data_IF_351134863681
#
_entry.id   IF_351134863681
#
_cell.length_a   1.000
_cell.length_b   1.000
_cell.length_c   1.000
_cell.angle_alpha   90.00
_cell.angle_beta   90.00
_cell.angle_gamma   90.00
#
_symmetry.space_group_name_H-M   'P 1'
#
loop_
_entity.id
_entity.type
_entity.pdbx_description
1 polymer ?
#
# COMPACT_ATOMS: atom_id res chain seq x y z
N UNK A 1 -30.33 25.30 -0.34
CA UNK A 1 -29.67 24.35 0.29
C UNK A 1 -28.02 24.22 -0.29
N UNK A 2 -27.11 24.51 1.32
CA UNK A 2 -25.45 24.86 1.00
C UNK A 2 -25.44 23.25 0.04
N UNK A 3 -24.24 23.29 -0.42
CA UNK A 3 -23.66 22.28 -1.53
C UNK A 3 -23.20 21.02 -0.22
N UNK A 4 -23.58 19.91 -0.09
CA UNK A 4 -22.49 19.19 0.53
C UNK A 4 -21.91 18.06 0.33
N UNK A 5 -21.56 18.45 -1.30
CA UNK A 5 -20.34 17.38 -1.91
C UNK A 5 -19.24 18.23 -2.18
N UNK A 6 -18.04 17.66 -1.61
CA UNK A 6 -16.70 18.12 -1.93
C UNK A 6 -15.89 17.60 -2.51
N UNK A 7 -14.97 17.82 -3.59
CA UNK A 7 -14.44 17.10 -4.06
C UNK A 7 -12.67 17.35 -4.48
N UNK A 8 -12.12 16.63 -4.23
CA UNK A 8 -10.66 16.44 -3.99
C UNK A 8 -9.74 16.66 -5.25
N UNK A 9 -8.79 17.74 -5.25
CA UNK A 9 -8.00 18.17 -5.97
C UNK A 9 -6.61 18.05 -5.90
N UNK A 10 -5.30 18.20 -6.74
CA UNK A 10 -4.21 18.00 -6.88
C UNK A 10 -3.22 19.12 -7.16
N UNK A 11 -3.15 20.38 -6.62
CA UNK A 11 -2.20 21.36 -6.80
C UNK A 11 -0.81 20.39 -7.26
N UNK A 12 -0.53 20.89 -7.87
CA UNK A 12 1.07 20.43 -8.38
C UNK A 12 1.82 21.58 -9.04
N UNK A 13 3.28 21.21 -8.86
CA UNK A 13 3.90 22.65 -8.80
C UNK A 13 3.76 23.75 -8.32
N UNK A 14 3.34 23.86 -6.92
CA UNK A 14 3.17 25.19 -6.38
C UNK A 14 4.71 25.57 -5.56
N UNK A 15 4.69 26.81 -6.44
CA UNK A 15 6.33 27.41 -5.78
C UNK A 15 6.29 27.78 -4.65
N UNK A 16 7.00 27.28 -3.03
CA UNK A 16 6.67 27.96 -2.68
C UNK A 16 8.22 28.14 -1.19
N UNK A 17 9.17 28.91 -1.02
CA UNK A 17 9.92 28.92 -0.26
C UNK A 17 11.35 28.29 -0.92
N UNK A 18 11.73 28.49 -2.32
CA UNK A 18 12.49 27.84 -2.77
C UNK A 18 12.42 26.22 -3.13
N UNK A 19 10.81 25.71 -2.90
CA UNK A 19 11.00 24.24 -3.06
C UNK A 19 9.26 23.99 -4.00
N UNK A 20 9.29 22.99 -4.73
CA UNK A 20 8.06 22.71 -5.57
C UNK A 20 7.54 21.67 -4.73
N UNK A 21 6.31 21.96 -4.52
CA UNK A 21 5.31 21.04 -3.81
C UNK A 21 4.12 20.66 -4.54
N UNK A 22 3.91 19.63 -4.13
CA UNK A 22 2.48 19.04 -4.65
C UNK A 22 1.58 18.62 -3.75
N UNK A 23 0.45 18.90 -3.26
CA UNK A 23 -0.77 18.88 -2.45
C UNK A 23 -2.05 18.48 -2.65
N UNK A 24 -2.50 17.95 -1.97
CA UNK A 24 -4.26 17.50 -2.09
C UNK A 24 -4.65 18.67 -1.44
N UNK A 25 -6.16 18.99 -2.16
CA UNK A 25 -7.28 20.33 -1.20
C UNK A 25 -8.35 19.61 -1.32
N UNK A 26 -9.80 20.45 -1.02
CA UNK A 26 -11.00 19.94 -1.34
C UNK A 26 -11.53 21.84 -1.40
N UNK A 27 -12.32 21.07 -2.60
CA UNK A 27 -13.42 22.37 -3.20
C UNK A 27 -14.57 21.70 -3.17
N UNK A 28 -15.58 22.88 -2.74
CA UNK A 28 -17.30 22.75 -2.93
C UNK A 28 -17.21 22.27 -4.69
N UNK A 29 -17.84 21.24 -4.61
CA UNK A 29 -18.32 20.55 -6.30
C UNK A 29 -18.65 21.51 -6.84
N UNK A 30 -20.17 22.12 -7.12
CA UNK A 30 -20.38 22.99 -7.94
C UNK A 30 -19.65 24.87 -8.04
N UNK A 31 -19.50 24.89 -6.81
CA UNK A 31 -18.90 26.67 -6.86
C UNK A 31 -17.36 26.18 -7.01
N UNK A 32 -17.09 25.17 -7.04
CA UNK A 32 -15.02 24.91 -7.36
C UNK A 32 -14.56 25.81 -5.75
N UNK A 33 -15.25 26.51 -5.10
CA UNK A 33 -14.88 27.60 -3.82
C UNK A 33 -13.90 26.43 -2.89
N UNK A 34 -12.62 26.76 -2.84
CA UNK A 34 -11.51 25.71 -1.57
C UNK A 34 -12.61 25.80 -0.07
N UNK A 35 -11.83 24.57 0.30
CA UNK A 35 -12.17 24.55 1.79
C UNK A 35 -10.99 25.22 2.50
N UNK A 36 -10.90 26.45 2.57
CA UNK A 36 -9.53 27.40 2.80
C UNK A 36 -9.16 26.78 4.31
N UNK A 37 -9.51 26.16 5.60
CA UNK A 37 -9.05 25.53 6.08
C UNK A 37 -8.30 24.10 6.13
N UNK A 38 -8.65 23.50 5.26
CA UNK A 38 -8.76 21.97 5.01
C UNK A 38 -7.34 22.36 3.88
N UNK A 39 -7.20 23.08 2.61
CA UNK A 39 -6.53 23.76 2.17
C UNK A 39 -5.06 24.06 3.21
N UNK A 40 -5.32 25.00 4.00
CA UNK A 40 -4.32 25.94 4.76
C UNK A 40 -3.36 24.15 5.18
N UNK A 41 -4.24 23.66 6.16
CA UNK A 41 -3.60 22.52 7.00
C UNK A 41 -3.42 21.66 6.11
N UNK A 42 -3.48 21.04 4.75
CA UNK A 42 -2.64 20.38 3.90
C UNK A 42 -1.66 21.06 3.60
N UNK A 43 -1.27 22.28 3.11
CA UNK A 43 -0.32 23.04 2.63
C UNK A 43 0.36 22.73 3.62
N UNK A 44 0.40 23.37 4.42
CA UNK A 44 1.93 23.79 5.91
C UNK A 44 1.81 22.32 6.27
N UNK A 45 0.92 21.61 6.61
CA UNK A 45 1.48 19.62 6.39
C UNK A 45 2.46 19.48 5.26
N UNK A 46 2.46 19.63 4.21
CA UNK A 46 3.45 19.62 3.05
C UNK A 46 4.59 20.22 3.45
N UNK A 47 4.79 21.75 3.63
CA UNK A 47 5.93 22.31 3.97
C UNK A 47 6.31 21.85 5.14
N UNK A 48 5.94 21.73 6.42
CA UNK A 48 6.44 21.40 7.07
C UNK A 48 7.09 19.75 7.62
N UNK A 49 6.72 18.67 6.58
CA UNK A 49 7.30 17.65 6.60
C UNK A 49 6.00 16.69 7.43
N UNK A 50 5.37 17.14 8.08
CA UNK A 50 4.12 16.40 8.39
C UNK A 50 3.68 15.47 7.51
N UNK A 51 2.68 15.55 6.48
CA UNK A 51 2.57 14.79 5.47
C UNK A 51 3.78 14.37 4.60
N UNK A 52 4.96 13.61 5.23
CA UNK A 52 5.95 13.37 4.18
C UNK A 52 5.97 12.86 2.75
N UNK A 53 5.17 12.66 2.60
CA UNK A 53 4.32 11.77 0.97
C UNK A 53 3.30 12.34 0.35
N UNK A 54 2.92 12.61 -0.93
CA UNK A 54 1.65 12.93 -1.31
C UNK A 54 0.68 11.97 -0.94
N UNK A 55 1.02 10.53 -0.97
CA UNK A 55 -0.45 9.25 -0.43
C UNK A 55 -0.44 9.92 0.31
N UNK A 56 0.30 10.29 1.75
CA UNK A 56 -0.29 10.47 3.22
C UNK A 56 -1.35 11.99 2.90
N UNK A 57 -0.55 13.28 2.47
CA UNK A 57 -1.77 13.43 2.49
C UNK A 57 -3.28 13.62 1.66
N UNK A 58 -2.98 12.72 0.52
CA UNK A 58 -4.24 12.37 0.07
C UNK A 58 -5.08 11.56 0.77
N UNK A 59 -4.61 10.74 1.87
CA UNK A 59 -5.19 10.16 2.84
C UNK A 59 -5.87 10.82 3.60
N UNK A 60 -5.32 11.61 4.63
CA UNK A 60 -5.53 12.76 5.42
C UNK A 60 -7.05 13.86 4.83
N UNK A 61 -6.32 14.20 3.71
CA UNK A 61 -7.39 15.20 2.86
C UNK A 61 -8.71 14.38 2.61
N UNK A 62 -8.84 13.15 2.31
CA UNK A 62 -9.86 12.03 2.18
C UNK A 62 -10.16 11.89 3.21
N UNK A 63 -10.01 11.45 4.97
CA UNK A 63 -10.37 11.61 5.85
C UNK A 63 -11.16 12.66 6.25
N UNK A 64 -10.88 13.98 6.26
CA UNK A 64 -11.22 15.29 6.31
C UNK A 64 -12.69 15.36 5.44
N UNK A 65 -12.25 15.30 4.01
CA UNK A 65 -13.25 15.55 3.08
C UNK A 65 -14.58 14.16 3.96
N UNK A 66 -14.33 13.89 4.17
CA UNK A 66 -16.20 12.24 4.85
C UNK A 66 -16.09 13.01 6.28
N UNK A 67 -15.49 13.68 7.10
CA UNK A 67 -15.68 14.43 7.96
C UNK A 67 -16.81 15.71 8.21
N UNK A 68 -15.78 16.23 6.94
CA UNK A 68 -16.65 17.54 6.59
C UNK A 68 -18.23 17.47 5.90
N UNK A 69 -18.04 16.47 5.19
CA UNK A 69 -19.68 16.28 4.70
C UNK A 69 -20.42 15.96 5.57
N UNK A 70 -19.86 14.74 6.34
CA UNK A 70 -20.76 13.92 7.07
C UNK A 70 -21.45 14.64 8.24
N UNK A 71 -20.58 15.41 8.78
CA UNK A 71 -20.76 16.29 10.03
C UNK A 71 -21.02 18.04 10.01
N UNK A 72 -19.74 18.43 9.34
CA UNK A 72 -19.77 19.78 9.21
C UNK A 72 -20.58 20.49 8.47
N UNK A 73 -20.77 19.79 6.86
CA UNK A 73 -21.76 20.54 6.12
C UNK A 73 -23.15 19.58 6.41
N UNK A 74 -23.31 18.75 6.47
CA UNK A 74 -24.48 17.93 6.60
C UNK A 74 -25.55 18.85 8.18
N UNK A 75 -24.89 19.12 9.72
CA UNK A 75 -25.64 20.02 10.47
C UNK A 75 -25.81 21.06 10.20
N UNK A 76 -24.93 21.68 9.51
CA UNK A 76 -24.26 23.12 8.92
C UNK A 76 -23.81 24.13 10.44
N UNK A 77 -22.99 23.18 10.94
CA UNK A 77 -22.39 23.85 11.84
C UNK A 77 -21.25 24.43 11.55
N UNK A 78 -20.05 25.66 12.65
CA UNK A 78 -19.24 25.49 12.39
C UNK A 78 -18.27 24.96 12.80
N UNK A 79 -17.09 24.41 12.29
CA UNK A 79 -16.28 23.28 12.53
C UNK A 79 -15.91 23.29 13.66
N UNK A 80 -15.57 24.85 14.41
CA UNK A 80 -15.31 25.07 15.74
C UNK A 80 -15.69 24.66 16.75
N UNK A 81 -17.16 24.59 16.47
CA UNK A 81 -18.01 24.42 17.52
C UNK A 81 -18.24 22.95 17.74
N UNK A 82 -17.71 22.28 16.85
CA UNK A 82 -18.35 20.78 16.89
C UNK A 82 -17.52 20.22 18.53
N UNK A 83 -18.06 19.45 19.03
CA UNK A 83 -17.49 19.02 20.31
C UNK A 83 -16.51 17.69 20.26
N UNK A 84 -15.93 17.24 21.48
CA UNK A 84 -15.41 16.28 21.02
C UNK A 84 -16.43 14.61 21.10
N UNK A 85 -17.82 14.98 21.86
CA UNK A 85 -18.21 14.16 21.78
C UNK A 85 -18.68 13.77 20.68
N UNK A 86 -19.40 14.93 19.52
CA UNK A 86 -19.98 14.87 18.19
C UNK A 86 -18.32 14.18 17.55
N UNK A 87 -17.35 14.30 17.60
CA UNK A 87 -16.11 13.55 16.84
C UNK A 87 -16.28 11.67 17.42
N UNK A 88 -16.25 11.75 18.77
CA UNK A 88 -16.28 10.41 18.73
C UNK A 88 -17.50 9.85 18.74
N UNK A 89 -18.70 10.23 18.55
CA UNK A 89 -19.86 9.88 18.18
C UNK A 89 -19.85 9.52 16.66
N UNK A 90 -19.36 10.43 16.13
CA UNK A 90 -19.53 10.79 14.51
C UNK A 90 -18.58 8.95 13.92
N UNK A 91 -17.28 8.75 14.54
CA UNK A 91 -16.45 8.08 14.73
C UNK A 91 -17.04 6.41 15.10
N UNK A 92 -17.84 6.32 15.97
CA UNK A 92 -18.22 5.42 16.78
C UNK A 92 -19.65 4.81 15.86
N UNK A 93 -20.40 5.82 16.33
CA UNK A 93 -22.02 5.47 15.67
C UNK A 93 -22.26 5.25 14.14
N UNK A 94 -21.67 6.22 13.79
CA UNK A 94 -22.28 6.54 12.02
C UNK A 94 -20.95 5.67 11.32
N UNK A 95 -19.43 5.97 11.85
CA UNK A 95 -18.48 5.49 10.59
C UNK A 95 -17.93 4.04 11.10
N UNK A 96 -18.25 3.31 12.49
CA UNK A 96 -17.99 2.47 12.82
C UNK A 96 -19.02 0.93 12.75
N UNK A 97 -19.88 1.25 13.43
CA UNK A 97 -21.38 0.89 13.46
C UNK A 97 -22.24 0.94 12.14
N UNK A 98 -22.51 1.83 11.81
CA UNK A 98 -23.93 2.17 10.89
C UNK A 98 -22.98 1.90 9.42
N UNK A 99 -21.45 2.26 8.82
CA UNK A 99 -21.24 2.44 7.83
C UNK A 99 -20.00 0.91 8.21
N UNK A 100 -20.21 0.25 9.02
CA UNK A 100 -18.91 -1.11 9.36
C UNK A 100 -17.87 -1.09 9.18
N UNK A 101 -17.11 0.17 9.13
CA UNK A 101 -16.07 0.52 8.84
C UNK A 101 -14.72 -0.29 9.86
N UNK A 102 -13.66 -0.96 9.40
CA UNK A 102 -12.74 -1.54 10.36
C UNK A 102 -12.14 -0.53 11.39
N UNK A 103 -11.64 -0.66 12.48
CA UNK A 103 -11.48 -0.30 13.34
C UNK A 103 -9.86 0.48 13.08
N UNK A 104 -8.62 -0.37 11.98
CA UNK A 104 -7.98 0.19 11.22
C UNK A 104 -8.46 1.62 10.52
N UNK A 105 -9.43 2.10 9.87
CA UNK A 105 -10.18 2.70 9.00
C UNK A 105 -9.83 3.88 10.19
N UNK A 106 -11.01 3.49 10.99
CA UNK A 106 -11.24 4.88 12.63
C UNK A 106 -9.99 4.90 12.99
N UNK A 107 -9.02 4.44 13.20
CA UNK A 107 -7.87 4.91 13.75
C UNK A 107 -7.26 6.04 12.39
N UNK A 108 -7.85 5.91 11.18
CA UNK A 108 -6.77 6.56 10.22
C UNK A 108 -7.71 7.50 10.36
N UNK A 109 -8.86 7.99 10.37
CA UNK A 109 -9.76 8.95 10.54
C UNK A 109 -9.88 9.67 11.61
N UNK A 110 -9.20 8.99 12.86
CA UNK A 110 -9.04 9.74 14.08
C UNK A 110 -7.64 10.59 14.23
N UNK A 111 -7.23 10.15 13.57
CA UNK A 111 -5.51 10.20 13.17
C UNK A 111 -5.42 11.37 12.28
N UNK A 112 -6.51 11.94 11.44
CA UNK A 112 -6.13 12.71 10.82
C UNK A 112 -7.39 13.99 11.24
N UNK A 113 -8.16 13.68 12.13
CA UNK A 113 -9.03 14.62 12.22
C UNK A 113 -8.25 15.74 13.72
N UNK A 114 -7.87 14.48 14.68
CA UNK A 114 -6.64 15.06 15.83
C UNK A 114 -5.55 15.70 15.30
N UNK A 115 -5.01 15.66 14.32
CA UNK A 115 -4.10 16.35 13.88
C UNK A 115 -4.83 17.45 12.88
N UNK A 116 -5.42 17.74 12.32
CA UNK A 116 -6.28 19.36 12.10
C UNK A 116 -6.46 19.70 12.68
N UNK A 117 -7.09 19.59 14.49
CA UNK A 117 -7.62 20.07 15.43
C UNK A 117 -6.09 20.75 15.70
N UNK A 118 -5.30 19.79 15.81
CA UNK A 118 -3.80 20.14 16.46
C UNK A 118 -3.37 21.67 15.93
N UNK A 119 -3.38 21.15 14.34
CA UNK A 119 -2.74 22.73 13.44
C UNK A 119 -3.58 23.60 13.96
N UNK A 120 -4.79 23.52 13.47
CA UNK A 120 -5.84 24.62 14.02
C UNK A 120 -5.42 25.32 15.36
N UNK A 121 -5.49 24.76 16.47
CA UNK A 121 -5.10 25.41 17.89
C UNK A 121 -3.70 25.77 17.41
N UNK A 122 -2.88 25.46 16.76
CA UNK A 122 -1.70 25.69 16.83
C UNK A 122 -1.14 26.75 15.75
N UNK A 123 -2.12 27.20 15.33
CA UNK A 123 -2.53 29.01 14.19
C UNK A 123 -3.56 29.55 14.46
N UNK A 124 -3.69 29.26 15.96
CA UNK A 124 -4.90 30.53 16.51
C UNK A 124 -6.47 30.32 16.18
N UNK A 125 -6.85 29.52 14.89
CA UNK A 125 -8.02 29.02 14.32
C UNK A 125 -8.79 29.02 15.70
N UNK A 126 -8.21 28.44 16.87
CA UNK A 126 -9.37 28.10 18.15
C UNK A 126 -8.23 28.07 18.97
N UNK A 127 -9.58 28.40 20.02
CA UNK A 127 -9.26 29.15 21.46
C UNK A 127 -8.73 28.02 21.95
N UNK A 128 -8.96 26.97 22.31
CA UNK A 128 -8.79 26.08 23.18
C UNK A 128 -8.19 24.57 22.18
N UNK A 129 -7.70 23.86 22.60
CA UNK A 129 -7.17 23.03 22.19
C UNK A 129 -8.53 21.64 22.46
N UNK A 130 -8.52 20.77 21.08
CA UNK A 130 -9.87 20.27 21.16
C UNK A 130 -8.95 18.39 21.69
N UNK A 131 -9.53 17.65 22.70
CA UNK A 131 -8.72 16.35 23.03
C UNK A 131 -10.01 15.15 23.13
N UNK A 132 -9.70 14.87 21.61
CA UNK A 132 -10.52 13.97 21.17
C UNK A 132 -9.86 12.45 21.84
N UNK A 133 -10.69 12.09 22.62
CA UNK A 133 -10.63 10.87 23.11
C UNK A 133 -11.48 9.73 22.99
N UNK A 134 -10.85 8.88 22.40
CA UNK A 134 -11.95 7.42 22.40
C UNK A 134 -11.83 6.49 23.73
N UNK A 135 -12.43 6.86 24.50
CA UNK A 135 -12.21 6.30 26.11
C UNK A 135 -13.75 5.04 26.15
N UNK A 136 -13.63 5.18 27.70
CA UNK A 136 -14.60 4.37 28.20
C UNK A 136 -15.92 3.97 27.65
N UNK A 137 -16.29 5.58 27.13
CA UNK A 137 -18.08 5.04 26.72
C UNK A 137 -18.00 4.38 25.31
N UNK A 138 -16.63 3.85 24.66
CA UNK A 138 -17.25 2.99 23.25
C UNK A 138 -15.68 1.97 23.35
N UNK A 139 -15.77 0.86 24.28
CA UNK A 139 -15.26 -0.20 24.75
C UNK A 139 -14.90 -0.98 23.21
N UNK A 140 -16.13 -1.14 22.89
CA UNK A 140 -15.92 -2.18 21.55
C UNK A 140 -15.11 -1.67 20.37
N UNK A 141 -15.25 -0.18 20.32
CA UNK A 141 -14.58 0.49 19.05
C UNK A 141 -12.70 0.56 19.54
N UNK A 142 -12.85 0.75 21.21
CA UNK A 142 -10.82 0.35 21.27
C UNK A 142 -10.75 -0.40 21.07
N UNK A 143 -11.58 -1.56 21.02
CA UNK A 143 -11.23 -3.28 21.15
C UNK A 143 -10.37 -3.19 19.70
N UNK A 144 -11.70 -2.72 18.72
CA UNK A 144 -11.75 -3.25 17.55
C UNK A 144 -10.21 -2.22 16.60
N UNK A 145 -10.18 -0.76 17.78
CA UNK A 145 -9.01 -0.55 16.83
C UNK A 145 -7.78 -0.66 17.68
N UNK A 146 -7.47 -1.71 18.40
CA UNK A 146 -6.45 -2.25 19.19
C UNK A 146 -6.33 -3.54 18.62
N UNK A 147 -7.03 -4.33 18.33
CA UNK A 147 -7.34 -5.42 17.26
C UNK A 147 -6.95 -5.38 16.03
N UNK A 148 -7.25 -4.06 15.64
CA UNK A 148 -6.68 -3.68 14.08
C UNK A 148 -5.23 -3.98 13.58
N UNK A 149 -4.23 -4.08 14.93
CA UNK A 149 -2.66 -4.43 14.66
C UNK A 149 -2.42 -5.71 14.77
N UNK A 150 -3.65 -6.44 15.32
CA UNK A 150 -3.64 -8.30 14.99
C UNK A 150 -3.93 -8.54 13.97
N UNK A 151 -5.10 -7.67 13.34
CA UNK A 151 -5.82 -9.00 12.37
C UNK A 151 -5.17 -8.95 10.64
N UNK A 152 -3.83 -8.93 10.66
CA UNK A 152 -3.67 -9.39 8.98
C UNK A 152 -3.48 -10.30 9.50
N UNK A 153 -4.51 -11.54 9.51
CA UNK A 153 -3.90 -12.88 9.72
C UNK A 153 -3.35 -12.94 7.87
N UNK A 154 -2.29 -13.42 8.17
CA UNK A 154 -1.09 -13.37 6.96
C UNK A 154 -1.48 -14.90 6.37
N UNK A 155 -1.65 -15.83 7.38
CA UNK A 155 -2.53 -16.72 6.78
C UNK A 155 -3.60 -16.75 5.91
N UNK A 156 -4.58 -16.21 5.89
CA UNK A 156 -5.89 -16.10 5.03
C UNK A 156 -5.71 -15.23 3.62
N UNK A 157 -4.40 -14.65 3.59
CA UNK A 157 -3.40 -13.88 2.49
C UNK A 157 -2.66 -14.59 1.81
N UNK A 158 -2.27 -15.70 1.83
CA UNK A 158 -1.41 -16.67 1.44
C UNK A 158 -1.91 -17.15 0.54
N UNK A 159 -1.22 -17.24 -0.57
CA UNK A 159 -1.63 -17.87 -1.86
C UNK A 159 -0.73 -19.11 -1.95
N UNK A 160 -1.12 -20.56 -1.99
CA UNK A 160 -0.49 -21.33 -3.00
C UNK A 160 0.14 -21.50 -4.14
N UNK A 161 1.08 -22.25 -4.36
CA UNK A 161 2.11 -22.28 -6.12
C UNK A 161 0.35 -22.86 -6.44
N UNK A 162 -0.36 -23.22 -6.32
CA UNK A 162 -0.99 -23.98 -7.42
C UNK A 162 -2.15 -23.07 -7.67
N UNK A 163 -3.16 -22.57 -6.59
CA UNK A 163 -3.45 -21.93 -6.57
C UNK A 163 -2.89 -20.01 -7.49
N UNK A 164 -1.68 -19.91 -7.04
CA UNK A 164 -1.29 -18.87 -8.24
C UNK A 164 -0.94 -18.82 -9.84
N UNK A 165 -0.80 -20.28 -9.95
CA UNK A 165 -0.96 -21.14 -11.24
C UNK A 165 -2.12 -20.76 -12.05
N UNK A 166 -3.28 -20.96 -11.41
CA UNK A 166 -4.54 -21.06 -11.79
C UNK A 166 -5.01 -19.34 -11.44
N UNK A 167 -4.70 -18.48 -10.82
CA UNK A 167 -4.66 -17.11 -11.08
C UNK A 167 -3.84 -16.79 -12.77
N UNK A 168 -2.86 -17.49 -12.77
CA UNK A 168 -2.15 -16.77 -14.00
C UNK A 168 -2.86 -17.52 -15.61
N UNK A 169 -3.54 -18.58 -15.13
CA UNK A 169 -4.19 -19.34 -16.36
C UNK A 169 -5.53 -18.37 -16.66
N UNK A 170 -6.07 -17.78 -15.73
CA UNK A 170 -7.33 -16.56 -15.60
C UNK A 170 -6.77 -14.98 -16.05
N UNK A 171 -5.58 -14.86 -16.93
CA UNK A 171 -5.51 -13.69 -17.25
C UNK A 171 -6.17 -13.26 -18.98
N UNK A 172 -6.51 -12.40 -19.27
CA UNK A 172 -6.72 -12.31 -20.96
C UNK A 172 -6.20 -12.35 -22.07
N UNK A 173 -6.13 -13.26 -22.76
CA UNK A 173 -5.96 -13.79 -23.73
C UNK A 173 -6.19 -13.01 -24.77
N UNK A 174 -6.80 -12.47 -25.03
CA UNK A 174 -6.74 -11.79 -26.66
C UNK A 174 -5.57 -10.87 -27.09
N UNK A 175 -5.11 -10.39 -26.28
CA UNK A 175 -4.09 -9.57 -27.02
C UNK A 175 -2.72 -10.58 -26.00
N UNK A 176 -1.94 -11.05 -27.29
CA UNK A 176 -0.54 -11.85 -26.76
C UNK A 176 0.51 -10.31 -25.99
N UNK A 177 0.15 -9.49 -26.28
CA UNK A 177 1.36 -8.12 -25.25
C UNK A 177 0.94 -7.84 -23.82
N UNK A 178 -0.30 -8.34 -24.20
CA UNK A 178 -0.92 -7.71 -22.83
C UNK A 178 -1.19 -8.46 -21.61
N UNK A 179 -1.55 -10.03 -22.50
CA UNK A 179 -1.12 -11.06 -21.50
C UNK A 179 0.36 -11.99 -21.00
N UNK A 180 1.02 -11.49 -21.99
CA UNK A 180 2.45 -11.60 -20.98
C UNK A 180 2.75 -10.51 -20.45
N UNK A 181 2.68 -9.33 -20.19
CA UNK A 181 2.52 -8.29 -19.36
C UNK A 181 2.13 -8.34 -17.99
N UNK A 182 0.61 -8.38 -18.11
CA UNK A 182 0.17 -8.49 -17.10
C UNK A 182 0.16 -9.82 -16.18
N UNK A 183 0.45 -10.91 -16.63
CA UNK A 183 1.58 -12.17 -16.34
C UNK A 183 2.51 -11.74 -15.73
N UNK A 184 3.17 -11.04 -16.05
CA UNK A 184 4.56 -10.57 -15.52
C UNK A 184 4.56 -9.72 -14.39
N UNK A 185 3.48 -9.13 -14.54
CA UNK A 185 2.97 -8.12 -13.09
C UNK A 185 2.75 -8.95 -12.07
N UNK A 186 1.79 -9.96 -11.93
CA UNK A 186 1.50 -11.07 -11.11
C UNK A 186 2.82 -12.18 -10.47
N UNK A 187 3.53 -12.59 -11.49
CA UNK A 187 5.07 -13.10 -11.26
C UNK A 187 5.98 -12.51 -10.84
N UNK A 188 5.84 -10.78 -10.83
CA UNK A 188 6.81 -10.51 -9.76
C UNK A 188 6.56 -9.80 -8.20
N UNK A 189 4.72 -10.19 -8.66
CA UNK A 189 4.48 -9.79 -7.30
C UNK A 189 4.53 -11.10 -6.56
N UNK A 190 4.46 -11.95 -6.58
CA UNK A 190 4.69 -13.60 -6.06
C UNK A 190 5.64 -14.13 -5.84
N UNK A 191 6.57 -14.19 -7.02
CA UNK A 191 7.92 -14.21 -6.91
C UNK A 191 9.33 -13.30 -6.41
N UNK A 192 8.90 -11.68 -6.72
CA UNK A 192 10.11 -11.38 -6.44
C UNK A 192 9.47 -10.58 -5.61
N UNK A 193 8.69 -10.27 -4.79
CA UNK A 193 7.40 -9.75 -3.84
C UNK A 193 7.48 -7.61 -3.62
N UNK A 194 7.34 -8.06 -5.18
CA UNK A 194 7.00 -6.45 -5.39
C UNK A 194 5.87 -5.98 -4.68
N UNK A 195 5.59 -4.35 -4.83
CA UNK A 195 4.47 -3.45 -4.39
C UNK A 195 3.56 -3.37 -5.91
N UNK A 196 2.68 -3.17 -5.80
CA UNK A 196 1.87 -2.99 -7.20
C UNK A 196 2.11 -1.62 -7.77
N UNK A 197 2.50 -0.50 -6.86
CA UNK A 197 3.30 0.96 -7.22
C UNK A 197 4.51 0.43 -7.39
N UNK A 198 5.24 -0.21 -7.11
CA UNK A 198 6.74 -0.68 -7.38
C UNK A 198 7.02 -0.73 -9.19
N UNK A 199 6.09 -1.30 -9.72
CA UNK A 199 5.40 -1.66 -11.14
C UNK A 199 5.51 -0.83 -11.98
N UNK A 200 4.92 0.38 -11.62
CA UNK A 200 4.53 1.43 -12.16
C UNK A 200 5.73 2.56 -12.32
N UNK A 201 6.73 2.64 -11.27
CA UNK A 201 7.53 3.39 -10.88
C UNK A 201 8.70 3.66 -11.99
N UNK A 202 8.45 4.89 -12.45
CA UNK A 202 9.12 5.33 -14.01
C UNK A 202 10.52 5.24 -13.60
N UNK A 203 11.08 5.10 -12.50
CA UNK A 203 12.73 4.68 -12.57
C UNK A 203 12.76 2.83 -12.13
N UNK A 204 11.89 2.02 -12.01
CA UNK A 204 12.19 0.62 -12.73
C UNK A 204 12.12 -0.15 -13.46
N UNK A 205 12.36 -1.33 -13.82
CA UNK A 205 12.55 -1.61 -14.62
C UNK A 205 12.36 -1.25 -16.02
N UNK A 206 13.62 -0.05 -16.23
CA UNK A 206 13.71 -0.30 -17.41
C UNK A 206 14.59 -1.16 -18.49
N UNK A 207 13.62 -1.24 -19.52
CA UNK A 207 13.90 -1.89 -20.71
C UNK A 207 15.17 -2.08 -21.06
N UNK A 208 16.14 -0.93 -20.67
CA UNK A 208 17.92 -1.40 -21.52
C UNK A 208 18.35 -1.68 -20.38
N UNK A 209 17.93 -1.53 -18.91
CA UNK A 209 18.74 -1.78 -17.71
C UNK A 209 18.36 -3.72 -17.47
N UNK A 210 16.76 -3.85 -18.28
CA UNK A 210 16.69 -5.35 -17.94
C UNK A 210 17.63 -6.15 -19.29
N UNK A 211 17.71 -5.54 -20.06
CA UNK A 211 18.06 -6.39 -21.20
C UNK A 211 19.33 -6.72 -21.16
N UNK A 212 20.31 -5.17 -20.61
CA UNK A 212 21.48 -5.45 -20.23
C UNK A 212 22.09 -6.42 -19.04
N UNK A 213 21.09 -6.98 -18.18
CA UNK A 213 21.13 -7.70 -17.16
C UNK A 213 20.71 -9.07 -17.53
N UNK A 214 19.81 -9.45 -18.15
CA UNK A 214 19.25 -10.42 -19.11
C UNK A 214 20.21 -10.81 -19.61
N UNK A 215 21.24 -10.54 -20.98
CA UNK A 215 22.68 -10.25 -21.09
C UNK A 215 23.58 -11.20 -21.18
N UNK A 216 23.85 -10.41 -19.72
CA UNK A 216 24.90 -10.38 -18.68
C UNK A 216 24.64 -12.13 -17.75
N UNK A 217 23.44 -12.03 -17.28
CA UNK A 217 23.08 -13.36 -16.63
C UNK A 217 23.42 -14.81 -18.01
N UNK A 218 22.97 -14.28 -18.89
CA UNK A 218 22.72 -15.50 -20.47
C UNK A 218 24.53 -16.03 -20.23
N UNK A 219 25.21 -14.93 -20.48
CA UNK A 219 27.20 -14.86 -20.81
C UNK A 219 27.99 -15.65 -19.46
N UNK A 220 27.14 -15.29 -18.22
CA UNK A 220 27.41 -16.56 -17.24
C UNK A 220 26.39 -17.79 -17.08
N UNK A 221 26.07 -18.32 -18.17
CA UNK A 221 25.52 -19.11 -17.43
C UNK A 221 23.98 -19.00 -16.87
N UNK A 222 23.81 -18.59 -15.93
CA UNK A 222 22.94 -17.98 -15.06
C UNK A 222 21.09 -17.37 -15.74
N UNK A 223 20.35 -17.93 -14.88
CA UNK A 223 18.94 -17.91 -15.16
C UNK A 223 17.99 -17.04 -13.88
N UNK A 224 18.96 -16.61 -13.24
CA UNK A 224 18.66 -15.38 -12.19
C UNK A 224 19.24 -14.11 -12.46
N UNK A 225 18.90 -12.80 -11.82
CA UNK A 225 19.71 -11.82 -11.59
C UNK A 225 19.31 -10.90 -10.24
N UNK A 226 20.39 -10.27 -9.97
CA UNK A 226 19.37 -8.96 -8.25
C UNK A 226 19.25 -7.93 -9.67
N UNK A 227 18.33 -7.35 -9.19
CA UNK A 227 17.90 -5.91 -9.99
C UNK A 227 17.50 -4.82 -8.40
N UNK A 228 18.13 -3.96 -8.47
CA UNK A 228 17.43 -2.64 -7.74
C UNK A 228 15.98 -2.06 -8.49
N UNK A 229 15.51 -1.83 -7.36
CA UNK A 229 14.31 -0.95 -7.43
C UNK A 229 13.62 -0.10 -6.44
N UNK A 230 12.73 1.25 -6.62
CA UNK A 230 12.80 2.47 -5.69
C UNK A 230 11.68 1.80 -5.26
N UNK A 231 11.21 2.13 -4.24
CA UNK A 231 9.95 2.13 -3.42
C UNK A 231 9.00 3.08 -3.23
N UNK A 232 8.35 3.13 -2.42
CA UNK A 232 7.21 3.87 -2.23
C UNK A 232 8.26 5.90 -1.94
N UNK A 233 7.88 7.13 -2.77
CA UNK A 233 8.75 7.89 -2.57
C UNK A 233 10.12 8.16 -3.35
N UNK A 234 10.87 7.04 -4.12
CA UNK A 234 11.73 7.03 -4.96
C UNK A 234 12.97 6.99 -3.86
N UNK A 235 12.64 7.24 -2.52
CA UNK A 235 13.78 7.75 -1.42
C UNK A 235 14.44 5.92 -0.73
N UNK A 236 13.85 4.86 -1.10
CA UNK A 236 14.05 3.52 -0.64
C UNK A 236 14.35 2.91 -1.37
N UNK A 237 15.72 2.31 -2.21
CA UNK A 237 16.46 1.56 -2.92
C UNK A 237 16.13 -0.11 -2.36
N UNK A 238 15.66 -1.38 -2.78
CA UNK A 238 15.68 -2.41 -2.80
C UNK A 238 16.71 -3.28 -3.63
N UNK A 239 17.09 -4.66 -3.38
CA UNK A 239 17.10 -5.67 -4.61
C UNK A 239 16.30 -6.24 -4.31
N UNK A 240 15.83 -7.15 -5.85
CA UNK A 240 14.77 -7.90 -5.86
C UNK A 240 15.37 -9.01 -6.47
N UNK A 241 15.31 -10.53 -5.99
CA UNK A 241 15.84 -11.25 -6.92
C UNK A 241 14.52 -11.86 -8.00
N UNK A 242 15.40 -11.61 -9.53
CA UNK A 242 14.84 -11.81 -10.63
C UNK A 242 14.72 -13.54 -10.74
N UNK A 243 14.06 -14.35 -10.82
CA UNK A 243 13.69 -15.86 -10.33
C UNK A 243 13.74 -16.14 -11.70
N UNK A 244 14.23 -17.70 -12.29
CA UNK A 244 14.16 -18.81 -13.59
C UNK A 244 12.96 -17.87 -14.67
N UNK A 245 12.03 -18.42 -13.36
CA UNK A 245 10.31 -18.15 -14.33
C UNK A 245 10.43 -16.99 -15.00
N UNK A 246 10.63 -15.47 -13.81
CA UNK A 246 10.48 -14.48 -14.15
C UNK A 246 11.25 -14.06 -15.18
N UNK A 247 12.57 -14.40 -15.48
CA UNK A 247 13.20 -14.68 -16.15
C UNK A 247 13.36 -14.84 -17.52
N UNK A 248 12.67 -16.19 -17.73
CA UNK A 248 12.44 -16.89 -18.95
C UNK A 248 11.06 -16.23 -19.50
N UNK A 249 10.16 -15.49 -18.62
CA UNK A 249 8.85 -14.32 -19.43
C UNK A 249 9.50 -13.12 -19.56
N UNK A 250 10.65 -12.78 -19.07
CA UNK A 250 10.88 -11.65 -19.27
C UNK A 250 11.89 -11.58 -20.67
N UNK A 251 12.56 -12.25 -21.31
CA UNK A 251 12.65 -13.08 -22.41
C UNK A 251 12.16 -13.19 -23.59
N UNK A 252 10.57 -13.52 -23.04
CA UNK A 252 9.23 -13.78 -24.37
C UNK A 252 8.82 -12.53 -24.38
N UNK A 253 8.86 -11.91 -23.37
CA UNK A 253 8.07 -10.73 -23.53
C UNK A 253 8.72 -9.33 -24.09
N UNK A 254 10.28 -9.30 -23.74
CA UNK A 254 11.25 -8.71 -24.57
C UNK A 254 11.70 -8.89 -26.43
N UNK A 255 11.22 -9.96 -26.54
CA UNK A 255 11.04 -10.45 -28.13
C UNK A 255 9.62 -10.59 -29.00
N UNK A 256 8.91 -9.73 -27.57
CA UNK A 256 7.58 -9.50 -28.65
C UNK A 256 7.65 -8.71 -29.58
N UNK A 257 7.05 -8.72 -31.09
CA UNK A 257 7.42 -7.69 -32.33
C UNK A 257 6.71 -6.38 -31.94
N UNK A 258 5.57 -6.20 -30.86
CA UNK A 258 5.04 -4.92 -30.37
C UNK A 258 6.23 -3.84 -29.71
N UNK A 259 7.31 -4.51 -29.15
CA UNK A 259 8.18 -3.78 -28.23
C UNK A 259 9.54 -3.62 -29.11
N UNK A 260 9.48 -4.75 -30.11
CA UNK A 260 11.40 -4.38 -31.50
C UNK A 260 10.62 -3.36 -32.17
N UNK A 261 11.82 -2.43 -31.75
CA UNK A 261 11.56 -0.85 -32.60
C UNK A 261 10.95 -0.25 -32.75
N UNK A 262 9.92 -0.31 -31.67
CA UNK A 262 8.28 0.76 -31.42
C UNK A 262 8.80 1.22 -30.45
N UNK A 263 10.03 0.97 -29.48
CA UNK A 263 9.62 1.82 -27.79
C UNK A 263 11.38 1.88 -27.14
N UNK A 264 11.43 3.23 -27.10
CA UNK A 264 12.86 3.17 -26.58
C UNK A 264 13.40 3.00 -25.48
N UNK A 265 14.34 2.25 -25.54
CA UNK A 265 14.74 1.54 -24.73
C UNK A 265 14.84 2.57 -23.16
N UNK A 266 15.01 3.30 -23.02
CA UNK A 266 15.05 4.46 -21.61
C UNK A 266 13.89 3.99 -21.29
N UNK A 267 12.45 3.46 -21.89
CA UNK A 267 11.01 3.61 -21.21
C UNK A 267 11.07 2.28 -20.79
N UNK A 268 9.81 2.65 -18.88
CA UNK A 268 9.70 1.36 -18.11
C UNK A 268 9.32 -0.14 -18.79
N UNK A 269 9.16 -1.28 -18.35
CA UNK A 269 8.68 -2.41 -19.02
C UNK A 269 7.30 -2.51 -19.30
N UNK A 270 6.71 -1.70 -18.20
CA UNK A 270 5.08 -1.51 -18.52
C UNK A 270 4.34 -0.15 -19.16
N UNK A 271 3.98 -0.65 -20.09
CA UNK A 271 3.75 -0.03 -20.99
C UNK A 271 2.23 -0.39 -21.64
N UNK A 272 1.29 1.16 -22.05
CA UNK A 272 -0.36 0.50 -22.28
C UNK A 272 -0.14 -0.02 -23.88
N UNK A 273 -1.24 0.06 -24.30
CA UNK A 273 -1.36 -0.34 -25.64
C UNK A 273 -0.54 0.73 -26.73
N UNK A 274 -0.55 1.47 -26.56
CA UNK A 274 -0.35 3.09 -27.42
C UNK A 274 1.29 3.01 -26.83
N UNK A 275 1.75 2.09 -25.98
CA UNK A 275 3.14 2.42 -25.88
C UNK A 275 3.57 3.44 -24.80
N UNK A 276 2.77 4.23 -23.76
CA UNK A 276 3.26 5.18 -22.95
C UNK A 276 3.10 4.28 -21.77
N UNK A 277 3.92 4.93 -20.61
CA UNK A 277 3.99 4.24 -19.05
C UNK A 277 2.99 4.52 -18.50
N UNK A 278 2.66 3.08 -18.16
CA UNK A 278 1.67 3.23 -16.89
C UNK A 278 2.32 3.82 -15.70
N UNK A 279 1.88 4.75 -15.48
CA UNK A 279 1.82 5.41 -14.18
C UNK A 279 1.16 5.33 -12.88
N UNK A 280 -0.41 4.64 -13.17
CA UNK A 280 -1.10 4.34 -12.32
C UNK A 280 -0.40 2.86 -11.04
N UNK A 281 -0.53 3.64 -9.94
CA UNK A 281 -0.05 2.84 -8.35
C UNK A 281 -0.90 1.94 -8.07
N UNK A 282 -1.94 1.43 -9.21
CA UNK A 282 -3.04 0.50 -9.41
C UNK A 282 -2.99 -0.16 -9.99
N UNK A 283 -1.95 -0.25 -11.11
CA UNK A 283 -1.74 -0.87 -12.13
C UNK A 283 -2.30 -2.32 -11.40
N UNK A 284 -1.26 -3.25 -10.91
CA UNK A 284 -0.64 -4.48 -10.50
C UNK A 284 -2.39 -5.04 -9.53
N UNK A 285 -2.85 -4.02 -8.72
CA UNK A 285 -4.62 -4.39 -7.90
C UNK A 285 -5.13 -4.60 -8.70
N UNK A 286 -5.27 -4.04 -10.56
CA UNK A 286 -6.01 -3.85 -11.36
C UNK A 286 -6.10 -5.18 -12.45
N UNK A 287 -4.68 -5.60 -12.37
CA UNK A 287 -4.71 -7.10 -12.85
C UNK A 287 -4.81 -8.52 -12.40
N UNK A 288 -4.39 -7.83 -11.40
CA UNK A 288 -5.59 -9.25 -9.90
C UNK A 288 -6.83 -9.22 -9.91
N UNK A 289 -7.36 -8.43 -9.83
CA UNK A 289 -8.43 -8.21 -9.53
C UNK A 289 -9.37 -8.53 -11.18
N UNK A 290 -8.95 -8.71 -12.29
CA UNK A 290 -9.74 -9.06 -13.44
C UNK A 290 -9.30 -10.87 -13.78
N UNK A 291 -8.03 -11.02 -13.03
CA UNK A 291 -7.74 -12.13 -13.19
C UNK A 291 -8.12 -12.89 -12.04
N UNK A 292 -8.41 -12.81 -11.02
CA UNK A 292 -9.46 -13.13 -9.83
C UNK A 292 -11.04 -13.46 -10.44
N UNK A 293 -11.54 -12.03 -10.83
CA UNK A 293 -13.09 -12.42 -11.56
C UNK A 293 -13.13 -13.54 -12.05
N UNK A 294 -12.15 -14.49 -13.01
CA UNK A 294 -12.55 -14.92 -14.20
C UNK A 294 -12.12 -16.28 -13.33
N UNK A 295 -11.50 -16.39 -12.35
CA UNK A 295 -11.16 -17.65 -11.79
C UNK A 295 -12.73 -19.01 -11.46
N UNK A 296 -12.58 -19.85 -11.94
CA UNK A 296 -13.72 -21.10 -11.73
C UNK A 296 -14.46 -21.05 -10.90
N UNK A 297 -13.63 -20.54 -9.51
CA UNK A 297 -14.80 -20.78 -8.34
C UNK A 297 -14.25 -19.40 -7.47
N UNK A 298 -15.65 -18.87 -7.04
CA UNK A 298 -15.52 -17.85 -6.01
C UNK A 298 -15.66 -18.45 -4.99
N UNK A 299 -14.49 -18.50 -4.50
CA UNK A 299 -14.15 -19.01 -2.99
C UNK A 299 -14.50 -18.19 -2.01
N UNK A 300 -15.24 -17.99 -0.91
CA UNK A 300 -14.98 -16.37 -0.16
C UNK A 300 -13.79 -16.13 0.29
N UNK A 301 -12.90 -17.32 0.34
CA UNK A 301 -11.25 -17.04 0.81
C UNK A 301 -10.59 -16.29 -0.53
N UNK A 302 -11.09 -16.20 -1.47
CA UNK A 302 -10.40 -15.20 -2.66
C UNK A 302 -10.89 -13.59 -2.53
N UNK A 303 -12.21 -13.49 -1.79
CA UNK A 303 -12.77 -12.55 -2.05
C UNK A 303 -11.97 -10.94 -0.96
N UNK A 304 -11.24 -11.79 -0.08
CA UNK A 304 -10.16 -11.16 0.88
C UNK A 304 -8.62 -11.09 0.04
N UNK A 305 -8.23 -11.56 -0.74
CA UNK A 305 -7.18 -11.72 -1.88
C UNK A 305 -6.90 -10.79 -2.54
N UNK A 306 -6.33 -9.73 -2.36
CA UNK A 306 -5.60 -8.89 -3.47
C UNK A 306 -4.32 -9.02 -3.61
N UNK A 307 -3.71 -7.89 -5.20
CA UNK A 307 -2.58 -8.17 -5.40
C UNK A 307 -1.06 -8.33 -4.34
N UNK A 308 -2.12 -7.17 -3.10
CA UNK A 308 -0.31 -7.42 -2.35
C UNK A 308 -0.39 -8.79 -1.61
N UNK A 309 -1.40 -9.74 -1.62
CA UNK A 309 -1.13 -10.86 -0.96
C UNK A 309 -0.30 -11.76 -1.32
N UNK A 310 -0.07 -11.64 -3.28
CA UNK A 310 0.97 -12.19 -4.00
C UNK A 310 2.69 -12.28 -2.89
N UNK A 311 2.71 -10.71 -2.46
CA UNK A 311 3.87 -10.56 -2.13
C UNK A 311 3.70 -10.70 -0.30
N UNK A 312 2.63 -11.11 0.01
CA UNK A 312 2.65 -11.82 1.42
C UNK A 312 2.88 -13.33 1.15
N UNK A 313 2.53 -13.66 0.06
CA UNK A 313 2.59 -15.30 0.09
C UNK A 313 4.18 -15.05 -0.47
N UNK A 314 5.26 -14.45 -0.98
CA UNK A 314 6.44 -14.56 -1.23
C UNK A 314 7.09 -14.34 0.13
N UNK A 315 7.20 -13.39 0.83
CA UNK A 315 7.20 -13.15 2.11
C UNK A 315 7.46 -14.55 2.98
N UNK A 316 6.27 -15.41 3.10
CA UNK A 316 6.34 -16.01 3.76
C UNK A 316 6.86 -17.43 3.74
N UNK A 317 6.63 -18.17 1.65
CA UNK A 317 7.85 -19.05 0.91
C UNK A 317 9.43 -18.43 1.32
N UNK A 318 9.38 -17.19 1.65
CA UNK A 318 11.19 -16.68 2.08
C UNK A 318 11.25 -17.08 3.48
N UNK A 319 10.45 -17.13 4.15
CA UNK A 319 10.54 -17.94 5.48
C UNK A 319 10.88 -19.09 5.46
N UNK A 320 9.95 -20.34 4.65
CA UNK A 320 9.94 -21.37 4.56
C UNK A 320 11.29 -21.59 4.43
N UNK A 321 11.72 -21.20 3.22
CA UNK A 321 13.03 -21.17 2.72
C UNK A 321 14.27 -21.08 3.63
N UNK A 322 13.90 -19.85 4.62
CA UNK A 322 14.93 -19.56 5.47
C UNK A 322 15.09 -21.08 6.46
N UNK A 323 13.70 -21.35 6.85
CA UNK A 323 14.11 -22.18 7.94
C UNK A 323 14.67 -23.57 7.27
N UNK A 324 14.52 -24.39 5.92
CA UNK A 324 14.56 -25.61 5.53
C UNK A 324 15.95 -24.98 5.41
N UNK A 325 16.77 -24.06 4.94
CA UNK A 325 18.12 -23.91 4.40
C UNK A 325 18.86 -23.44 5.91
N UNK A 326 18.31 -23.17 6.73
CA UNK A 326 19.34 -22.74 7.91
C UNK A 326 19.59 -21.53 7.81
N UNK A 327 19.04 -20.35 7.36
CA UNK A 327 19.38 -19.23 6.74
C UNK A 327 18.74 -17.92 8.00
N UNK A 328 19.09 -17.30 8.26
CA UNK A 328 18.57 -16.27 9.34
C UNK A 328 17.54 -15.98 8.45
N UNK A 329 16.72 -15.41 8.82
CA UNK A 329 15.46 -15.13 8.21
C UNK A 329 15.40 -13.49 8.83
N UNK A 330 16.09 -12.94 10.31
CA UNK A 330 16.06 -12.03 10.48
C UNK A 330 17.32 -10.54 9.17
N UNK A 331 18.11 -11.31 8.48
CA UNK A 331 18.96 -11.29 7.25
C UNK A 331 18.64 -10.95 6.25
N UNK A 332 17.38 -12.13 5.64
CA UNK A 332 17.35 -12.52 4.62
C UNK A 332 16.07 -11.10 4.08
N UNK A 333 14.80 -11.58 4.86
CA UNK A 333 13.66 -11.27 4.64
C UNK A 333 13.34 -9.89 4.69
N UNK A 334 13.93 -8.85 5.73
CA UNK A 334 14.15 -7.34 5.63
C UNK A 334 14.53 -6.63 4.51
N UNK A 335 15.69 -7.25 4.32
CA UNK A 335 16.29 -6.63 3.02
C UNK A 335 15.43 -6.60 1.73
N UNK A 336 14.93 -8.08 1.20
CA UNK A 336 14.34 -8.53 0.35
C UNK A 336 13.20 -7.58 0.31
N UNK A 337 12.52 -7.67 1.29
CA UNK A 337 11.11 -6.99 1.71
C UNK A 337 11.31 -5.15 1.40
N UNK A 338 12.28 -4.99 1.88
CA UNK A 338 12.53 -3.50 1.91
C UNK A 338 12.10 -2.48 3.47
N UNK A 339 11.54 -3.65 4.34
CA UNK A 339 11.35 -3.44 5.94
C UNK A 339 13.05 -2.46 6.65
N UNK A 340 12.41 -1.66 6.98
CA UNK A 340 13.27 -1.07 7.92
C UNK A 340 13.51 -1.58 9.67
N UNK A 341 12.73 -2.48 9.79
CA UNK A 341 12.47 -3.49 10.93
C UNK A 341 12.28 -4.54 10.38
N UNK A 342 13.26 -5.67 10.81
CA UNK A 342 12.77 -7.38 11.07
C UNK A 342 11.68 -7.82 11.55
N UNK A 343 11.02 -7.08 12.81
CA UNK A 343 10.17 -7.08 13.31
C UNK A 343 8.53 -6.99 12.47
N UNK A 344 8.93 -6.26 11.61
CA UNK A 344 7.65 -6.14 10.71
C UNK A 344 8.18 -7.36 9.52
N UNK A 345 8.66 -8.18 9.83
CA UNK A 345 9.02 -9.59 8.71
C UNK A 345 8.47 -10.92 9.98
N UNK A 346 8.61 -10.33 10.83
CA UNK A 346 8.06 -11.52 12.29
C UNK A 346 6.51 -12.25 11.81
N UNK A 347 5.90 -11.23 11.35
CA UNK A 347 4.52 -12.26 10.84
C UNK A 347 4.59 -13.26 10.12
N UNK A 348 5.39 -13.07 8.90
CA UNK A 348 5.58 -14.14 7.80
C UNK A 348 6.29 -15.21 7.99
N UNK A 349 6.99 -15.48 9.64
CA UNK A 349 7.46 -16.79 10.16
C UNK A 349 6.72 -16.97 10.48
N UNK A 350 6.15 -16.23 11.07
CA UNK A 350 4.79 -16.83 12.28
C UNK A 350 3.43 -17.36 11.37
N UNK A 351 3.22 -16.73 10.40
CA UNK A 351 2.61 -17.64 9.12
C UNK A 351 3.27 -19.12 8.48
N UNK A 352 4.06 -18.58 8.20
CA UNK A 352 5.21 -20.09 7.89
C UNK A 352 4.86 -20.61 8.90
N UNK A 353 5.05 -20.87 9.93
CA UNK A 353 5.43 -21.93 11.30
C UNK A 353 3.94 -22.70 11.64
N UNK A 354 3.00 -21.72 11.26
CA UNK A 354 1.60 -22.19 10.85
C UNK A 354 1.37 -22.89 9.92
N UNK A 355 1.36 -22.62 8.91
CA UNK A 355 1.24 -23.04 7.80
C UNK A 355 1.50 -24.30 7.43
N UNK A 356 3.13 -25.15 8.25
CA UNK A 356 3.68 -26.00 8.24
C UNK A 356 3.70 -26.81 9.25
N UNK A 357 3.02 -26.91 10.13
CA UNK A 357 2.99 -26.87 11.79
C UNK A 357 4.24 -26.79 12.68
N UNK A 358 5.16 -26.04 12.37
CA UNK A 358 5.92 -26.29 13.33
C UNK A 358 5.50 -25.48 14.60
N UNK A 359 5.22 -26.44 15.39
CA UNK A 359 4.94 -25.64 17.04
C UNK A 359 5.84 -25.01 17.60
N UNK A 360 7.18 -26.14 17.93
CA UNK A 360 8.19 -26.02 18.65
C UNK A 360 9.17 -24.14 18.08
N UNK A 361 8.84 -24.19 16.52
CA UNK A 361 9.64 -23.04 16.42
C UNK A 361 8.76 -21.71 16.19
N UNK A 362 7.41 -21.72 16.59
CA UNK A 362 6.39 -21.10 16.80
C UNK A 362 6.47 -20.53 18.02
N UNK A 363 6.62 -21.38 19.43
CA UNK A 363 6.71 -20.97 20.84
C UNK A 363 8.19 -20.80 20.60
N UNK A 364 9.43 -20.72 20.12
CA UNK A 364 10.63 -20.16 20.55
C UNK A 364 10.33 -18.86 19.70
N UNK A 365 9.96 -18.69 18.52
CA UNK A 365 9.44 -17.23 18.61
C UNK A 365 8.75 -16.54 19.06
N UNK A 366 7.42 -17.10 19.59
CA UNK A 366 6.76 -15.96 20.83
C UNK A 366 8.01 -15.64 21.83
N UNK A 367 8.41 -16.95 22.76
CA UNK A 367 8.95 -16.40 23.58
C UNK A 367 10.27 -15.62 23.98
N UNK A 368 10.81 -15.56 22.46
CA UNK A 368 11.86 -14.11 22.25
C UNK A 368 11.31 -12.97 21.89
N UNK A 369 10.10 -12.80 21.18
CA UNK A 369 9.10 -11.68 21.07
C UNK A 369 8.39 -11.42 22.13
N UNK A 370 8.69 -11.58 23.36
CA UNK A 370 8.05 -11.49 24.90
C UNK A 370 8.71 -10.52 25.28
N UNK A 371 10.20 -11.69 25.90
CA UNK A 371 11.10 -10.38 26.44
C UNK A 371 11.30 -9.28 25.86
N UNK A 372 11.51 -9.02 24.10
CA UNK A 372 11.80 -7.33 24.11
C UNK A 372 10.09 -6.41 24.29
N UNK A 373 9.10 -7.12 24.33
CA UNK A 373 7.81 -6.24 24.98
C UNK A 373 7.46 -5.68 26.48
N UNK A 374 8.71 -6.51 26.90
CA UNK A 374 8.91 -6.23 27.95
C UNK A 374 9.91 -5.35 28.76
N UNK A 375 10.93 -5.03 28.48
CA UNK A 375 12.24 -4.41 27.99
C UNK A 375 11.81 -3.18 27.61
N UNK A 376 10.59 -2.78 26.79
CA UNK A 376 10.32 -1.32 26.45
C UNK A 376 9.07 -0.75 27.21
N UNK A 377 8.43 -1.38 28.27
CA UNK A 377 7.70 -1.09 28.88
C UNK A 377 8.12 -0.71 30.38
N UNK A 378 9.35 -0.19 30.56
CA UNK A 378 10.28 0.70 31.64
C UNK A 378 10.64 1.62 30.80
#
# INVERSE_FOLDING_TARGET
MLEKTLVRHKMTDLHYGGRVLDFWFLAHEQTGEPVHEICGYALISRINGAHKTLGTSRTYVQHLKQFWEDVVLWNGLDWREISDEDISSYLHDHRFKAKGLSGKTIQGQLAAISEFYKWAYKYGLLEYPKEIEIGFDFPELLDAMTYAKKEMLIQSQFIPKDEFNQLVECIDRKSRYLSIRDELALLLGYECGTRTSELTNQHNFKIKQIKALLKEAEAKGESTFDLKIYGKGNNKERTILITTRVFNKLKIFLRDKKLRGKFSDDLPLFLDEKGKPIVSPDYGSGVFARARNRMPYSNKEWDNKVYHSLRHSFATNLACWCYENNKSWQSVIPPRMGHNDWQTSLIYVEADALLNNRIDFLEKIKSKGQLKRYVRGK
#
